data_IF_791679198163
#
_entry.id   IF_791679198163
#
_cell.length_a   1.000
_cell.length_b   1.000
_cell.length_c   1.000
_cell.angle_alpha   90.00
_cell.angle_beta   90.00
_cell.angle_gamma   90.00
#
_symmetry.space_group_name_H-M   'P 1'
#
loop_
_entity.id
_entity.type
_entity.pdbx_description
1 polymer ?
#
# COMPACT_ATOMS: atom_id res chain seq x y z
N UNK A 1 -0.79 -17.55 2.39
CA UNK A 1 -0.59 -16.05 1.51
C UNK A 1 -2.10 -15.54 1.60
N UNK A 2 -3.28 -15.81 1.79
CA UNK A 2 -4.21 -14.87 2.02
C UNK A 2 -4.57 -14.36 3.86
N UNK A 3 -4.06 -14.64 4.92
CA UNK A 3 -3.70 -14.79 5.94
C UNK A 3 -3.02 -13.68 5.73
N UNK A 4 -1.69 -13.74 5.44
CA UNK A 4 -0.48 -12.45 5.97
C UNK A 4 -0.90 -11.19 4.79
N UNK A 5 -1.42 -11.68 3.15
CA UNK A 5 -2.45 -10.36 3.02
C UNK A 5 -3.18 -9.64 3.76
N UNK A 6 -4.35 -10.70 4.40
CA UNK A 6 -5.11 -9.34 5.59
C UNK A 6 -4.73 -9.17 6.67
N UNK A 7 -3.46 -9.58 6.82
CA UNK A 7 -2.59 -8.93 8.09
C UNK A 7 -2.07 -7.49 7.37
N UNK A 8 -1.87 -7.60 6.46
CA UNK A 8 -0.68 -6.38 6.02
C UNK A 8 -2.07 -5.72 5.76
N UNK A 9 -2.92 -5.57 5.31
CA UNK A 9 -4.17 -4.74 4.71
C UNK A 9 -4.43 -3.78 5.93
N UNK A 10 -4.92 -4.88 7.41
CA UNK A 10 -5.07 -4.31 8.28
C UNK A 10 -3.89 -3.04 8.46
N UNK A 11 -2.94 -3.38 9.06
CA UNK A 11 -2.02 -2.39 9.41
C UNK A 11 -1.55 -1.54 8.81
N UNK A 12 -1.67 -1.55 7.09
CA UNK A 12 -1.87 -0.21 6.18
C UNK A 12 -3.04 0.35 6.10
N UNK A 13 -4.45 0.09 6.82
CA UNK A 13 -5.43 0.43 6.79
C UNK A 13 -5.10 1.49 7.89
N UNK A 14 -4.56 0.57 9.13
CA UNK A 14 -4.63 1.57 10.45
C UNK A 14 -3.66 2.74 10.33
N UNK A 15 -2.31 2.38 9.62
CA UNK A 15 -1.23 3.68 9.58
C UNK A 15 -1.78 4.66 8.73
N UNK A 16 -2.42 4.16 7.74
CA UNK A 16 -3.44 5.30 6.87
C UNK A 16 -4.23 6.06 7.53
N UNK A 17 -5.18 5.71 8.21
CA UNK A 17 -5.94 6.26 9.07
C UNK A 17 -5.26 7.13 10.35
N UNK A 18 -4.02 6.70 10.45
CA UNK A 18 -2.82 7.95 11.66
C UNK A 18 -2.60 8.79 10.89
N UNK A 19 -2.29 8.84 9.65
CA UNK A 19 -2.19 9.76 8.65
C UNK A 19 -2.30 10.73 8.54
N UNK A 20 -3.90 10.32 8.39
CA UNK A 20 -5.12 11.66 7.82
C UNK A 20 -5.33 12.11 9.04
N UNK A 21 -5.28 11.35 10.39
CA UNK A 21 -5.67 12.23 11.84
C UNK A 21 -4.80 13.22 12.17
N UNK A 22 -3.51 12.94 11.43
CA UNK A 22 -2.70 14.47 11.74
C UNK A 22 -2.19 15.09 10.69
N UNK A 23 -2.79 15.01 9.56
CA UNK A 23 -2.93 15.79 8.52
C UNK A 23 -3.94 16.68 8.67
N UNK A 24 -5.02 16.79 9.48
CA UNK A 24 -6.09 17.60 9.46
C UNK A 24 -5.92 18.13 10.64
N UNK A 25 -4.58 18.28 11.91
CA UNK A 25 -4.88 19.11 12.59
C UNK A 25 -3.78 20.50 12.55
N UNK A 26 -4.12 20.54 10.97
CA UNK A 26 -3.30 21.90 10.94
C UNK A 26 -3.68 22.95 9.99
N UNK A 27 -4.64 22.94 10.11
CA UNK A 27 -5.56 24.56 9.45
C UNK A 27 -5.41 25.83 9.86
N UNK A 28 -4.23 26.25 10.41
CA UNK A 28 -3.64 26.98 10.97
C UNK A 28 -3.18 28.29 9.42
N UNK A 29 -3.60 29.34 9.50
CA UNK A 29 -3.24 30.40 8.22
C UNK A 29 -1.92 30.72 8.08
N UNK A 30 -0.63 30.21 8.72
CA UNK A 30 0.76 30.84 9.15
C UNK A 30 1.36 29.46 8.60
N UNK A 31 1.01 29.20 7.27
CA UNK A 31 2.07 28.33 6.85
C UNK A 31 3.20 28.59 6.22
N UNK A 32 4.25 27.75 7.35
CA UNK A 32 5.74 27.77 7.36
C UNK A 32 6.38 27.22 6.11
N UNK A 33 7.24 27.40 5.43
CA UNK A 33 8.35 26.81 4.68
C UNK A 33 8.40 25.22 5.14
N UNK A 34 8.46 25.21 6.37
CA UNK A 34 8.91 23.52 6.63
C UNK A 34 7.46 23.10 7.47
N UNK A 35 6.58 23.34 7.15
CA UNK A 35 4.93 23.23 7.20
C UNK A 35 4.85 22.20 6.20
N UNK A 36 4.76 23.12 4.82
CA UNK A 36 4.89 22.90 3.26
C UNK A 36 5.67 21.50 2.79
N UNK A 37 6.70 21.30 3.07
CA UNK A 37 7.65 20.04 3.26
C UNK A 37 6.76 18.73 4.37
N UNK A 38 6.62 19.15 4.85
CA UNK A 38 5.81 17.87 5.89
C UNK A 38 4.95 17.31 6.00
N UNK A 39 4.01 18.50 4.89
CA UNK A 39 2.67 18.45 3.92
C UNK A 39 3.35 16.94 3.18
N UNK A 40 4.26 17.61 2.29
CA UNK A 40 4.51 16.71 1.03
C UNK A 40 4.77 15.41 1.09
N UNK A 41 5.45 15.06 2.41
CA UNK A 41 6.25 14.44 3.00
C UNK A 41 5.24 12.91 3.29
N UNK A 42 4.07 13.87 3.79
CA UNK A 42 2.73 13.14 4.39
C UNK A 42 1.74 12.40 3.22
N UNK A 43 2.17 13.45 2.14
CA UNK A 43 0.79 12.99 0.81
C UNK A 43 1.84 11.50 0.01
N UNK A 44 3.07 11.73 0.07
CA UNK A 44 3.78 10.78 -0.45
C UNK A 44 3.70 9.87 -0.05
N UNK A 45 3.65 9.28 1.25
CA UNK A 45 3.26 8.53 2.21
C UNK A 45 2.02 7.75 2.00
N UNK A 46 1.13 8.64 2.20
CA UNK A 46 -0.31 8.22 1.86
C UNK A 46 -0.72 7.90 0.07
N UNK A 47 0.41 8.20 -0.83
CA UNK A 47 0.39 7.55 -1.98
C UNK A 47 0.75 6.24 -1.89
N UNK A 48 2.03 6.04 -1.39
CA UNK A 48 2.51 4.83 -1.46
C UNK A 48 1.95 3.89 -0.48
N UNK A 49 1.58 4.19 0.22
CA UNK A 49 0.46 3.01 1.33
C UNK A 49 -1.10 3.08 0.37
N UNK A 50 -1.45 3.95 0.01
CA UNK A 50 -2.57 3.76 -0.83
C UNK A 50 -2.19 2.44 -1.96
N UNK A 51 -1.09 3.23 -2.89
CA UNK A 51 -0.69 2.14 -3.81
C UNK A 51 -0.74 0.17 -3.71
N UNK A 52 0.19 0.34 -2.43
CA UNK A 52 0.31 -0.97 -1.59
C UNK A 52 -0.30 -1.65 -1.50
N UNK A 53 -2.01 -0.96 -0.68
CA UNK A 53 -3.10 -1.25 -0.78
C UNK A 53 -4.23 -1.41 -1.60
N UNK A 54 -4.12 -1.03 -2.68
CA UNK A 54 -4.43 -1.68 -4.10
C UNK A 54 -3.93 -3.04 -4.80
N UNK A 55 -2.64 -3.47 -4.30
CA UNK A 55 -1.65 -4.53 -4.62
C UNK A 55 -2.18 -5.43 -4.14
N UNK A 56 -2.43 -5.09 -2.83
CA UNK A 56 -3.05 -6.55 -1.69
C UNK A 56 -4.41 -6.56 -2.07
N UNK A 57 -5.46 -6.02 -2.28
CA UNK A 57 -6.60 -6.19 -2.74
C UNK A 57 -6.76 -6.65 -4.41
N UNK A 58 -5.67 -6.34 -5.28
CA UNK A 58 -5.47 -7.10 -6.25
C UNK A 58 -5.17 -8.51 -5.99
N UNK A 59 -4.26 -8.95 -5.03
CA UNK A 59 -3.41 -10.18 -4.64
C UNK A 59 -4.63 -10.76 -4.31
N UNK A 60 -5.38 -10.32 -3.69
CA UNK A 60 -6.50 -11.24 -2.58
C UNK A 60 -7.34 -11.41 -4.07
N UNK A 61 -8.10 -10.77 -4.74
CA UNK A 61 -9.02 -11.20 -5.50
C UNK A 61 -8.10 -12.10 -6.64
N UNK A 62 -7.30 -11.97 -6.83
CA UNK A 62 -6.06 -13.04 -7.89
C UNK A 62 -6.21 -14.53 -6.93
N UNK A 63 -6.07 -14.71 -5.52
CA UNK A 63 -6.39 -15.86 -4.74
C UNK A 63 -7.56 -16.08 -5.03
N UNK A 64 -8.84 -15.25 -5.15
CA UNK A 64 -10.08 -16.23 -5.36
C UNK A 64 -10.07 -16.84 -6.80
N UNK A 65 -9.57 -16.16 -7.46
CA UNK A 65 -10.38 -16.30 -8.93
C UNK A 65 -8.73 -17.69 -9.35
N UNK A 66 -8.34 -17.90 -8.86
CA UNK A 66 -7.03 -18.55 -8.48
C UNK A 66 -5.56 -18.74 -9.93
N UNK A 67 -5.58 -17.09 -10.18
CA UNK A 67 -4.86 -16.30 -10.63
C UNK A 67 -3.89 -16.09 -10.27
N UNK A 68 -3.70 -16.50 -8.78
CA UNK A 68 -2.17 -15.86 -7.56
C UNK A 68 -0.82 -16.31 -8.40
N UNK A 69 -0.01 -15.29 -8.31
CA UNK A 69 1.59 -15.55 -8.56
C UNK A 69 1.23 -15.37 -10.25
N UNK A 70 0.50 -14.54 -10.90
CA UNK A 70 0.47 -14.18 -12.00
C UNK A 70 0.35 -12.49 -12.20
N UNK A 71 1.69 -12.02 -13.08
CA UNK A 71 1.20 -10.87 -13.34
C UNK A 71 0.09 -10.29 -14.09
N UNK A 72 0.26 -9.20 -14.86
CA UNK A 72 -0.93 -8.24 -15.85
C UNK A 72 -0.81 -9.35 -17.14
N UNK A 73 0.98 -9.24 -17.48
CA UNK A 73 1.34 -9.78 -18.85
C UNK A 73 1.22 -11.25 -18.99
N UNK A 74 1.01 -11.78 -17.82
CA UNK A 74 1.02 -13.00 -18.10
C UNK A 74 2.03 -13.97 -17.75
N UNK A 75 3.06 -13.33 -17.13
CA UNK A 75 4.38 -13.70 -16.61
C UNK A 75 4.05 -14.53 -15.04
N UNK A 76 4.90 -15.32 -14.55
CA UNK A 76 4.27 -15.93 -13.03
C UNK A 76 5.67 -14.79 -12.80
N UNK A 77 5.36 -14.99 -11.62
CA UNK A 77 6.01 -14.66 -10.20
C UNK A 77 6.58 -15.17 -9.09
N UNK A 78 8.24 -15.01 -9.25
CA UNK A 78 8.80 -16.21 -8.54
C UNK A 78 8.39 -16.52 -6.86
N UNK A 79 8.26 -17.78 -6.84
CA UNK A 79 7.60 -18.14 -5.32
C UNK A 79 8.04 -17.49 -4.23
N UNK A 80 9.65 -17.13 -4.29
CA UNK A 80 10.57 -16.72 -3.21
C UNK A 80 10.25 -15.12 -3.47
N UNK A 81 9.74 -14.44 -4.17
CA UNK A 81 9.17 -13.55 -4.12
C UNK A 81 7.78 -13.22 -3.26
N UNK A 82 6.90 -13.88 -3.98
CA UNK A 82 5.60 -14.26 -3.32
C UNK A 82 5.39 -14.30 -1.84
N UNK A 83 6.79 -14.88 -1.39
CA UNK A 83 7.04 -15.43 0.20
C UNK A 83 7.24 -14.03 1.24
N UNK A 84 8.53 -13.30 0.27
CA UNK A 84 8.55 -12.20 0.81
C UNK A 84 8.00 -11.25 0.86
N UNK A 85 6.85 -10.97 -0.08
CA UNK A 85 6.42 -9.90 -0.71
C UNK A 85 4.85 -10.69 -0.81
N UNK A 86 4.00 -10.82 -0.14
CA UNK A 86 2.63 -11.42 -0.50
C UNK A 86 1.68 -10.96 -1.94
N UNK A 87 1.95 -9.22 -1.65
CA UNK A 87 1.35 -8.54 -2.84
C UNK A 87 2.33 -7.75 -4.10
N UNK A 88 3.10 -8.65 -4.52
CA UNK A 88 4.18 -8.47 -5.59
C UNK A 88 2.99 -8.98 -6.54
N UNK A 89 2.72 -7.79 -7.81
CA UNK A 89 2.23 -7.67 -9.10
C UNK A 89 2.83 -7.95 -10.20
N UNK A 90 4.21 -7.67 -10.41
CA UNK A 90 5.24 -8.02 -11.30
C UNK A 90 6.19 -9.08 -11.10
N UNK A 91 6.31 -9.22 -12.39
CA UNK A 91 7.24 -10.70 -12.13
C UNK A 91 8.76 -9.94 -12.63
N UNK A 92 9.93 -10.14 -12.13
CA UNK A 92 11.37 -10.04 -12.51
C UNK A 92 11.92 -10.79 -13.99
#
# INVERSE_FOLDING_TARGET
>A
MKSKLLEEKKRLTEELSGLYAHTELGDGQDENAEEIAVDEVSKNMIFRIKTDLGKIDKALAKIENGSYGVDDEGASIDEKRLRALPWADKAI
#
